data_IF_715405159111
#
_entry.id   IF_715405159111
#
_cell.length_a   1.000
_cell.length_b   1.000
_cell.length_c   1.000
_cell.angle_alpha   90.00
_cell.angle_beta   90.00
_cell.angle_gamma   90.00
#
_symmetry.space_group_name_H-M   'P 1'
#
loop_
_entity.id
_entity.type
_entity.pdbx_description
1 polymer ?
#
# COMPACT_ATOMS: atom_id res chain seq x y z
N UNK A 1 -25.35 42.20 10.00
CA UNK A 1 -24.96 42.09 8.38
C UNK A 1 -24.90 40.90 8.39
N UNK A 2 -23.58 39.69 8.73
CA UNK A 2 -23.55 38.86 8.62
C UNK A 2 -24.29 38.07 8.53
N UNK A 3 -25.55 37.79 9.49
CA UNK A 3 -26.18 36.66 9.48
C UNK A 3 -26.96 36.91 8.37
N UNK A 4 -27.64 37.79 7.66
CA UNK A 4 -29.03 38.04 6.60
C UNK A 4 -28.11 38.15 4.86
N UNK A 5 -26.67 38.07 5.09
CA UNK A 5 -25.83 37.81 4.26
C UNK A 5 -25.67 35.85 3.48
N UNK A 6 -25.66 35.26 4.73
CA UNK A 6 -25.16 34.20 5.11
C UNK A 6 -26.44 33.38 4.26
N UNK A 7 -28.06 33.67 5.22
CA UNK A 7 -28.59 33.48 4.73
C UNK A 7 -29.63 33.44 3.65
N UNK A 8 -29.12 34.54 2.79
CA UNK A 8 -29.36 34.98 1.59
C UNK A 8 -28.64 33.90 0.45
N UNK A 9 -27.00 34.38 0.82
CA UNK A 9 -26.03 32.98 -0.30
C UNK A 9 -26.44 31.18 -0.13
N UNK A 10 -26.73 31.08 1.14
CA UNK A 10 -27.59 29.60 1.24
C UNK A 10 -28.82 29.47 0.64
N UNK A 11 -29.50 30.51 0.24
CA UNK A 11 -31.16 30.20 -0.29
C UNK A 11 -30.83 30.73 -1.92
N UNK A 12 -29.34 31.15 -2.20
CA UNK A 12 -29.29 31.39 -3.50
C UNK A 12 -28.83 30.14 -4.15
N UNK A 13 -27.76 29.12 -3.43
CA UNK A 13 -27.29 28.47 -3.92
C UNK A 13 -27.69 26.91 -3.98
N UNK A 14 -28.90 26.98 -2.79
CA UNK A 14 -29.55 25.90 -3.02
C UNK A 14 -31.23 25.91 -4.21
N UNK A 15 -30.92 26.97 -4.82
CA UNK A 15 -31.95 27.26 -6.14
C UNK A 15 -31.09 27.12 -7.53
N UNK A 16 -29.56 26.97 -7.13
CA UNK A 16 -28.80 26.57 -8.27
C UNK A 16 -29.35 25.47 -9.11
N UNK A 17 -28.83 25.68 -10.19
CA UNK A 17 -29.15 24.18 -10.98
C UNK A 17 -27.98 22.90 -10.32
N UNK A 18 -28.97 21.89 -10.23
CA UNK A 18 -28.01 20.87 -9.40
C UNK A 18 -26.88 20.33 -11.07
N UNK A 19 -25.53 20.88 -10.72
CA UNK A 19 -24.42 20.48 -11.66
C UNK A 19 -24.87 18.54 -11.73
N UNK A 20 -24.12 18.10 -12.95
CA UNK A 20 -23.99 16.52 -13.39
C UNK A 20 -23.08 16.25 -12.23
N UNK A 21 -23.73 15.43 -11.68
CA UNK A 21 -22.63 14.63 -10.77
C UNK A 21 -21.79 13.63 -11.59
N UNK A 22 -20.33 13.61 -11.87
CA UNK A 22 -19.80 12.65 -12.62
C UNK A 22 -19.57 11.52 -11.26
N UNK A 23 -20.32 10.66 -11.72
CA UNK A 23 -20.91 9.15 -10.97
C UNK A 23 -19.72 8.11 -11.11
N UNK A 24 -18.50 8.23 -11.95
CA UNK A 24 -17.60 7.12 -12.17
C UNK A 24 -16.86 6.79 -10.88
N UNK A 25 -16.81 5.76 -10.86
CA UNK A 25 -15.71 4.63 -9.94
C UNK A 25 -14.71 4.81 -10.53
N UNK A 26 -13.52 5.09 -10.16
CA UNK A 26 -11.80 5.10 -10.55
C UNK A 26 -10.85 4.15 -9.47
N UNK A 27 -10.86 3.56 -10.33
CA UNK A 27 -9.65 2.07 -9.88
C UNK A 27 -8.83 3.19 -8.92
N UNK A 28 -8.09 3.79 -9.74
CA UNK A 28 -6.92 4.70 -8.91
C UNK A 28 -7.44 5.40 -7.71
N UNK A 29 -8.49 6.26 -7.77
CA UNK A 29 -8.79 7.09 -6.71
C UNK A 29 -9.54 6.08 -5.31
N UNK A 30 -10.12 5.11 -5.89
CA UNK A 30 -10.83 3.87 -5.01
C UNK A 30 -9.70 3.43 -3.94
N UNK A 31 -7.99 3.22 -4.60
CA UNK A 31 -6.81 2.61 -4.70
C UNK A 31 -6.84 3.27 -3.37
N UNK A 32 -6.07 4.86 -3.46
CA UNK A 32 -6.00 5.74 -2.58
C UNK A 32 -6.93 5.97 -1.04
N UNK A 33 -8.26 5.75 -1.48
CA UNK A 33 -8.92 6.18 -0.34
C UNK A 33 -9.31 4.49 0.30
N UNK A 34 -8.82 3.51 -0.20
CA UNK A 34 -8.79 2.04 0.93
C UNK A 34 -7.86 2.21 1.63
N UNK A 35 -6.43 2.94 1.14
CA UNK A 35 -5.19 3.05 1.73
C UNK A 35 -5.72 4.15 3.13
N UNK A 36 -6.38 5.03 2.69
CA UNK A 36 -7.17 6.37 3.90
C UNK A 36 -7.55 5.35 5.00
N UNK A 37 -8.43 4.94 4.47
CA UNK A 37 -9.32 4.11 5.31
C UNK A 37 -8.99 3.15 6.14
N UNK A 38 -7.61 2.31 5.67
CA UNK A 38 -7.14 1.16 6.64
C UNK A 38 -6.39 2.00 7.18
N UNK A 39 -5.42 3.19 7.10
CA UNK A 39 -5.10 3.84 8.43
C UNK A 39 -5.80 5.02 9.30
N UNK A 40 -7.28 5.08 8.60
CA UNK A 40 -7.85 5.48 9.62
C UNK A 40 -8.49 4.73 10.72
N UNK A 41 -9.17 3.01 10.23
CA UNK A 41 -8.87 2.27 11.16
C UNK A 41 -7.84 1.98 12.23
N UNK A 42 -6.32 1.93 11.84
CA UNK A 42 -5.63 1.83 12.53
C UNK A 42 -5.26 2.77 13.60
N UNK A 43 -5.72 4.16 13.35
CA UNK A 43 -5.53 5.23 14.59
C UNK A 43 -7.18 5.40 15.19
N UNK A 44 -8.36 5.08 14.83
CA UNK A 44 -9.27 5.46 15.26
C UNK A 44 -10.04 3.85 15.51
N UNK A 45 -9.45 2.94 15.62
CA UNK A 45 -9.72 1.90 15.97
C UNK A 45 -11.44 1.17 15.46
N UNK A 46 -12.20 2.26 14.71
CA UNK A 46 -13.44 1.88 14.40
C UNK A 46 -13.21 0.79 12.90
N UNK A 47 -14.01 -0.50 13.00
CA UNK A 47 -13.95 -1.33 12.31
C UNK A 47 -14.58 -0.61 10.83
N UNK A 48 -15.84 0.47 10.69
CA UNK A 48 -16.10 0.37 9.77
C UNK A 48 -15.49 0.74 8.76
N UNK A 49 -14.09 1.51 9.18
CA UNK A 49 -13.30 1.94 8.18
C UNK A 49 -12.93 0.99 7.43
N UNK A 50 -12.45 -0.36 8.15
CA UNK A 50 -12.15 -1.21 7.60
C UNK A 50 -12.90 -2.23 6.56
N UNK A 51 -14.36 -2.16 7.13
CA UNK A 51 -15.35 -2.83 6.59
C UNK A 51 -15.56 -1.85 5.14
N UNK A 52 -15.60 -1.15 5.07
CA UNK A 52 -15.36 -0.22 3.80
C UNK A 52 -14.32 -0.17 2.86
N UNK A 53 -12.75 -0.37 3.18
CA UNK A 53 -11.82 -0.59 2.82
C UNK A 53 -12.11 -2.20 1.90
N UNK A 54 -12.39 -2.81 2.70
CA UNK A 54 -12.41 -4.43 2.31
C UNK A 54 -13.96 -4.09 1.23
N UNK A 55 -14.64 -3.38 1.44
CA UNK A 55 -15.93 -3.65 0.44
C UNK A 55 -15.62 -3.22 -0.92
N UNK A 56 -14.71 -2.07 -0.68
CA UNK A 56 -13.89 -1.71 -1.87
C UNK A 56 -13.17 -2.32 -2.45
N UNK A 57 -12.32 -2.89 -1.94
CA UNK A 57 -11.74 -3.57 -2.64
C UNK A 57 -12.35 -5.26 -3.53
N UNK A 58 -13.06 -6.10 -2.54
CA UNK A 58 -13.99 -6.48 -3.29
C UNK A 58 -14.93 -5.87 -4.36
N UNK A 59 -15.28 -4.60 -4.67
CA UNK A 59 -16.06 -4.30 -6.01
C UNK A 59 -15.04 -4.13 -6.61
N UNK A 60 -13.80 -3.77 -6.77
CA UNK A 60 -12.99 -3.59 -7.69
C UNK A 60 -12.84 -4.76 -8.50
N UNK A 61 -12.69 -6.13 -7.97
CA UNK A 61 -12.32 -7.18 -7.98
C UNK A 61 -13.07 -8.06 -8.51
N UNK A 62 -14.16 -7.61 -8.27
CA UNK A 62 -15.49 -8.38 -8.79
C UNK A 62 -16.07 -7.41 -10.46
N UNK A 63 -15.62 -6.40 -10.52
CA UNK A 63 -16.10 -5.49 -11.54
C UNK A 63 -15.14 -4.92 -12.67
N UNK A 64 -13.99 -4.28 -12.44
CA UNK A 64 -13.03 -3.76 -12.62
C UNK A 64 -11.75 -4.68 -13.11
N UNK A 65 -11.96 -6.23 -12.86
CA UNK A 65 -10.40 -6.80 -13.45
C UNK A 65 -11.42 -7.97 -14.22
N UNK A 66 -10.89 -8.03 -15.69
CA UNK A 66 -11.32 -9.35 -16.38
C UNK A 66 -10.82 -10.61 -16.36
N UNK A 67 -11.46 -11.59 -16.63
CA UNK A 67 -10.89 -13.17 -16.81
C UNK A 67 -9.24 -13.19 -16.60
N UNK A 68 -8.52 -12.30 -17.37
CA UNK A 68 -7.14 -12.55 -17.47
C UNK A 68 -6.44 -12.08 -16.25
N UNK A 69 -6.83 -11.45 -15.27
CA UNK A 69 -6.30 -10.54 -14.05
C UNK A 69 -5.93 -8.97 -14.92
N UNK A 70 -6.64 -8.59 -15.57
CA UNK A 70 -6.41 -6.90 -16.35
C UNK A 70 -7.24 -6.27 -15.93
N UNK A 71 -6.48 -4.88 -15.16
CA UNK A 71 -7.48 -3.59 -14.69
C UNK A 71 -8.11 -3.07 -15.33
N UNK A 72 -9.21 -2.42 -15.34
CA UNK A 72 -9.85 -1.62 -15.44
C UNK A 72 -9.94 0.05 -14.67
N UNK A 73 -9.71 1.14 -15.64
CA UNK A 73 -9.57 2.33 -14.97
C UNK A 73 -10.95 2.72 -14.38
N UNK A 74 -11.74 2.50 -14.93
CA UNK A 74 -13.18 3.00 -14.85
C UNK A 74 -14.18 1.83 -14.77
N UNK A 75 -15.40 2.17 -13.66
CA UNK A 75 -16.46 1.36 -13.47
C UNK A 75 -17.30 2.56 -13.51
N UNK A 76 -18.65 2.59 -14.43
CA UNK A 76 -20.00 3.47 -15.01
C UNK A 76 -20.89 2.96 -15.68
N UNK A 77 -22.51 3.06 -15.23
CA UNK A 77 -23.06 2.93 -15.87
C UNK A 77 -23.37 1.01 -16.39
N UNK A 78 -22.59 -0.12 -15.18
CA UNK A 78 -22.51 -1.29 -15.16
C UNK A 78 -21.63 -1.64 -15.87
N UNK A 79 -20.64 -0.74 -16.68
CA UNK A 79 -19.51 -1.29 -17.93
C UNK A 79 -18.35 -0.77 -17.16
N UNK A 80 -16.92 -1.91 -16.91
CA UNK A 80 -15.75 -1.62 -16.92
C UNK A 80 -15.31 -0.96 -17.88
N UNK A 81 -14.39 -0.10 -18.30
CA UNK A 81 -13.84 0.46 -19.30
C UNK A 81 -12.74 1.08 -19.25
N UNK A 82 -11.70 1.08 -20.48
CA UNK A 82 -10.91 1.32 -20.46
C UNK A 82 -9.41 0.81 -19.57
N UNK A 83 -8.40 0.27 -19.99
CA UNK A 83 -7.39 -0.78 -19.89
C UNK A 83 -6.77 0.44 -18.53
N UNK A 84 -6.91 -0.24 -17.26
CA UNK A 84 -5.83 0.89 -16.57
C UNK A 84 -4.54 0.95 -16.77
N UNK A 85 -4.17 2.37 -16.30
CA UNK A 85 -3.35 2.60 -16.04
C UNK A 85 -1.97 2.70 -15.14
N UNK A 86 -0.56 2.91 -15.25
CA UNK A 86 0.19 3.08 -13.95
C UNK A 86 0.01 3.00 -12.71
N UNK A 87 -0.90 4.55 -12.62
CA UNK A 87 -1.79 4.92 -11.10
C UNK A 87 -2.67 4.03 -10.73
N UNK A 88 -3.47 3.29 -11.63
CA UNK A 88 -4.15 2.79 -11.44
C UNK A 88 -4.18 1.45 -10.36
N UNK A 89 -2.70 0.47 -11.48
CA UNK A 89 -1.74 -0.27 -10.13
C UNK A 89 -1.26 0.19 -8.82
N UNK A 90 -0.21 0.95 -9.44
CA UNK A 90 0.51 1.73 -8.43
C UNK A 90 -0.84 2.04 -6.65
N UNK A 91 -1.61 3.02 -7.34
CA UNK A 91 -2.73 3.29 -6.08
C UNK A 91 -3.45 2.01 -5.25
N UNK A 92 -3.77 1.22 -6.37
CA UNK A 92 -4.38 -0.06 -5.81
C UNK A 92 -3.43 -0.68 -5.34
N UNK A 93 -2.77 -1.44 -5.57
CA UNK A 93 -1.70 -1.95 -4.52
C UNK A 93 -0.85 -1.25 -3.71
N UNK A 94 -0.63 0.04 -3.46
CA UNK A 94 -0.92 0.75 -2.42
C UNK A 94 -1.84 0.68 -1.26
N UNK A 95 -3.09 0.89 -1.55
CA UNK A 95 -4.55 0.32 -0.57
C UNK A 95 -4.21 -0.70 -0.31
N UNK A 96 -3.88 -1.99 -0.81
CA UNK A 96 -3.90 -3.64 -0.64
C UNK A 96 -2.86 -3.50 0.69
N UNK A 97 -1.33 -2.59 0.08
CA UNK A 97 -0.28 -3.20 1.35
C UNK A 97 -1.13 -2.54 2.62
N UNK A 98 -1.69 -1.24 2.64
CA UNK A 98 -2.25 -0.39 3.73
C UNK A 98 -3.46 -1.70 4.17
N UNK A 99 -3.97 -2.16 3.62
CA UNK A 99 -5.29 -2.94 4.04
C UNK A 99 -4.55 -3.86 4.51
N UNK A 100 -3.59 -4.92 4.08
CA UNK A 100 -2.71 -6.09 4.51
C UNK A 100 -2.57 -5.91 6.12
N UNK A 101 -1.72 -4.55 6.43
CA UNK A 101 -1.05 -4.03 7.74
C UNK A 101 -1.99 -3.55 8.53
N UNK A 102 -3.12 -3.30 8.19
CA UNK A 102 -4.51 -3.03 9.18
C UNK A 102 -4.85 -4.55 9.74
N UNK A 103 -4.97 -5.20 8.81
CA UNK A 103 -6.05 -6.42 8.92
C UNK A 103 -4.95 -8.06 9.31
N UNK A 104 -3.71 -7.89 8.76
CA UNK A 104 -2.78 -8.98 8.68
C UNK A 104 -3.38 -9.79 7.56
N UNK A 105 -4.69 -9.55 7.07
CA UNK A 105 -5.42 -11.22 5.94
C UNK A 105 -4.53 -11.50 4.69
N UNK A 106 -3.55 -11.88 4.63
CA UNK A 106 -2.83 -12.65 3.73
C UNK A 106 -3.85 -12.48 2.41
N UNK A 107 -4.92 -12.51 2.21
CA UNK A 107 -5.39 -12.40 0.85
C UNK A 107 -4.92 -11.26 -0.16
N UNK A 108 -4.49 -9.87 1.13
CA UNK A 108 -4.38 -8.59 1.08
C UNK A 108 -3.18 -8.72 0.36
N UNK A 109 -2.29 -8.94 0.73
CA UNK A 109 -0.61 -9.22 0.22
C UNK A 109 -0.75 -9.68 -0.97
N UNK A 110 -1.34 -11.13 -1.03
CA UNK A 110 -1.46 -11.91 -2.45
C UNK A 110 -1.48 -11.06 -3.44
N UNK A 111 -2.90 -10.29 -3.47
CA UNK A 111 -3.18 -9.45 -4.19
C UNK A 111 -2.21 -8.25 -4.56
N UNK A 112 -1.53 -7.67 -3.85
CA UNK A 112 -0.74 -6.71 -3.77
C UNK A 112 0.84 -7.19 -4.50
N UNK A 113 1.31 -8.33 -3.66
CA UNK A 113 2.48 -9.10 -4.95
C UNK A 113 1.75 -9.47 -5.99
N UNK A 114 0.56 -9.90 -6.71
CA UNK A 114 -0.18 -10.78 -8.28
C UNK A 114 0.19 -8.84 -8.94
N UNK A 115 -0.47 -7.97 -8.30
CA UNK A 115 -0.51 -6.76 -8.70
C UNK A 115 0.37 -6.21 -9.00
N UNK A 116 1.64 -6.37 -7.89
CA UNK A 116 2.52 -5.66 -8.59
C UNK A 116 3.56 -6.31 -9.58
N UNK A 117 3.51 -7.64 -9.59
CA UNK A 117 4.22 -8.48 -10.78
C UNK A 117 3.53 -8.09 -12.48
N UNK A 118 2.27 -8.14 -12.43
CA UNK A 118 1.36 -7.28 -13.87
C UNK A 118 1.87 -6.19 -13.85
N UNK A 119 2.15 -5.03 -12.66
CA UNK A 119 2.32 -3.88 -13.19
C UNK A 119 3.92 -3.69 -13.40
N UNK A 120 5.06 -4.84 -13.31
CA UNK A 120 6.25 -4.65 -13.59
C UNK A 120 5.93 -5.27 -15.10
N UNK A 121 5.52 -6.16 -15.70
CA UNK A 121 5.25 -6.76 -17.06
C UNK A 121 4.49 -5.61 -17.51
N UNK A 122 3.83 -5.08 -17.56
CA UNK A 122 2.69 -4.42 -18.46
C UNK A 122 3.87 -3.06 -18.24
N UNK A 123 4.37 -2.16 -17.45
CA UNK A 123 4.61 -0.77 -17.26
C UNK A 123 5.86 -0.72 -17.59
N UNK A 124 7.29 -1.32 -16.74
CA UNK A 124 8.62 -1.32 -16.19
C UNK A 124 9.06 -0.85 -17.80
N UNK A 125 10.18 -0.02 -17.76
CA UNK A 125 10.85 0.15 -18.54
C UNK A 125 12.54 -0.76 -18.45
N UNK A 126 12.59 -1.80 -18.92
CA UNK A 126 13.93 -2.71 -18.73
C UNK A 126 15.10 -1.54 -19.33
N UNK A 127 14.89 -0.73 -20.14
CA UNK A 127 16.05 -0.21 -20.62
C UNK A 127 16.81 1.27 -20.06
N UNK A 128 15.57 1.52 -19.48
CA UNK A 128 16.09 3.14 -19.12
C UNK A 128 15.38 3.23 -17.74
N UNK A 129 15.23 2.45 -16.86
CA UNK A 129 13.86 2.42 -15.52
C UNK A 129 13.10 2.94 -15.40
N UNK A 130 12.13 3.49 -14.59
CA UNK A 130 11.51 3.72 -13.90
C UNK A 130 9.89 3.13 -15.14
N UNK A 131 8.38 3.53 -14.66
CA UNK A 131 7.53 3.27 -15.19
C UNK A 131 7.02 4.34 -16.23
N UNK A 132 6.31 3.52 -17.29
CA UNK A 132 5.53 4.05 -18.24
C UNK A 132 4.29 4.31 -17.99
N UNK A 133 3.75 5.33 -18.36
CA UNK A 133 2.16 5.88 -17.81
C UNK A 133 0.89 4.40 -18.55
N UNK A 134 1.46 3.98 -19.87
CA UNK A 134 0.52 3.14 -20.53
C UNK A 134 1.21 2.13 -20.95
N UNK A 135 0.66 0.45 -20.68
CA UNK A 135 0.88 -0.68 -20.60
C UNK A 135 1.38 -1.12 -21.96
N UNK A 136 2.02 -1.88 -22.55
CA UNK A 136 2.85 -2.56 -23.66
C UNK A 136 1.84 -3.45 -24.58
N UNK A 137 0.65 -3.59 -23.41
CA UNK A 137 -0.67 -3.99 -24.69
C UNK A 137 -1.65 -2.98 -24.60
N UNK A 138 -0.98 -2.01 -24.62
CA UNK A 138 -2.24 -0.46 -24.75
C UNK A 138 -1.83 -0.01 -26.42
N UNK A 139 -3.13 1.27 -26.97
CA UNK A 139 -3.01 1.56 -27.86
C UNK A 139 -1.67 1.92 -28.51
N UNK A 140 -1.22 1.94 -29.84
CA UNK A 140 0.33 2.37 -29.75
C UNK A 140 0.37 3.77 -30.19
N UNK A 141 0.72 4.73 -28.92
CA UNK A 141 0.80 6.09 -29.48
C UNK A 141 2.54 6.58 -29.92
N UNK A 142 2.38 7.87 -30.25
CA UNK A 142 3.65 8.31 -30.53
C UNK A 142 4.98 8.15 -29.73
N UNK A 143 4.29 8.09 -28.60
CA UNK A 143 5.38 8.00 -27.22
C UNK A 143 4.83 7.83 -26.06
N UNK A 144 5.36 7.27 -25.45
CA UNK A 144 5.19 6.43 -23.83
C UNK A 144 5.51 7.38 -22.97
N UNK A 145 4.92 8.23 -22.33
CA UNK A 145 5.20 9.28 -21.39
C UNK A 145 5.40 8.11 -20.32
N UNK A 146 6.43 8.61 -19.12
CA UNK A 146 6.60 8.63 -17.40
C UNK A 146 6.28 9.40 -17.25
N UNK A 147 5.27 9.75 -16.28
CA UNK A 147 5.17 10.39 -15.44
C UNK A 147 5.99 10.99 -13.63
N UNK A 148 6.49 11.72 -13.81
CA UNK A 148 6.95 11.90 -12.33
C UNK A 148 6.53 12.71 -11.21
N UNK A 149 6.04 13.75 -11.91
CA UNK A 149 5.47 15.10 -10.96
C UNK A 149 4.53 14.37 -10.01
N UNK A 150 4.41 14.74 -8.68
CA UNK A 150 3.50 14.83 -7.36
C UNK A 150 2.96 16.51 -7.58
N UNK A 151 1.88 16.02 -7.92
CA UNK A 151 0.89 17.36 -8.46
C UNK A 151 -0.46 17.00 -7.24
N UNK A 152 -1.62 17.14 -7.51
CA UNK A 152 -2.76 16.95 -6.78
C UNK A 152 -3.24 15.31 -6.19
N UNK A 153 -2.56 14.84 -6.94
CA UNK A 153 -2.52 13.03 -6.85
C UNK A 153 -0.71 12.72 -6.90
N UNK A 154 -0.38 12.22 -5.75
CA UNK A 154 1.30 12.27 -5.99
C UNK A 154 1.65 10.65 -7.57
N UNK A 155 2.46 11.18 -8.25
CA UNK A 155 2.92 10.41 -9.62
C UNK A 155 2.75 8.73 -9.00
N UNK A 156 2.20 8.06 -10.41
CA UNK A 156 2.26 6.15 -10.56
C UNK A 156 3.67 5.73 -10.01
N UNK A 157 4.54 6.32 -10.73
CA UNK A 157 6.40 5.99 -10.35
C UNK A 157 6.95 5.97 -9.50
N UNK A 158 6.11 7.41 -8.32
CA UNK A 158 6.47 7.89 -6.76
C UNK A 158 6.19 6.68 -5.70
N UNK A 159 4.52 6.53 -6.36
CA UNK A 159 3.94 5.37 -5.45
C UNK A 159 4.34 3.97 -5.93
N UNK A 160 4.67 3.23 -6.91
CA UNK A 160 5.29 2.26 -7.82
C UNK A 160 6.76 1.79 -6.94
N UNK A 161 7.31 2.73 -6.57
CA UNK A 161 9.02 3.00 -6.27
C UNK A 161 8.09 2.45 -4.23
N UNK A 162 7.73 3.19 -3.68
CA UNK A 162 7.30 3.47 -2.49
C UNK A 162 6.61 1.53 -2.22
N UNK A 163 6.12 0.99 -2.81
CA UNK A 163 5.51 -0.28 -2.85
C UNK A 163 6.38 -1.11 -3.28
N UNK A 164 6.99 -1.08 -4.23
CA UNK A 164 8.27 -2.20 -3.95
C UNK A 164 8.79 -2.02 -3.43
N UNK A 165 9.48 -1.53 -2.19
CA UNK A 165 10.44 -1.47 -1.31
C UNK A 165 9.85 -1.99 -0.13
N UNK A 166 8.65 -1.66 -0.11
CA UNK A 166 7.75 -2.48 1.09
C UNK A 166 7.51 -3.60 1.39
N UNK A 167 7.19 -4.32 -0.16
CA UNK A 167 6.84 -5.16 -1.03
C UNK A 167 8.28 -6.20 -0.36
N UNK A 168 9.23 -5.60 -1.14
CA UNK A 168 10.67 -5.99 -1.05
C UNK A 168 10.94 -6.57 0.55
N UNK A 169 10.62 -5.48 1.45
CA UNK A 169 10.64 -5.89 2.83
C UNK A 169 9.95 -7.03 3.67
N UNK A 170 8.52 -6.59 2.71
CA UNK A 170 8.04 -8.04 3.74
C UNK A 170 8.25 -9.76 3.41
N UNK A 171 8.42 -9.61 1.64
CA UNK A 171 8.35 -10.88 1.31
C UNK A 171 10.09 -11.29 0.87
N UNK A 172 10.89 -10.08 1.18
CA UNK A 172 12.52 -10.86 0.46
C UNK A 172 12.26 -10.94 -0.53
N UNK A 173 11.72 -10.56 -1.38
CA UNK A 173 12.03 -10.62 -2.97
C UNK A 173 13.12 -9.43 -3.71
N UNK A 174 14.12 -10.46 -3.80
CA UNK A 174 15.34 -8.95 -4.45
C UNK A 174 14.54 -8.54 -6.19
N UNK A 175 14.09 -9.20 -6.37
CA UNK A 175 13.41 -7.82 -7.75
C UNK A 175 12.83 -6.85 -7.46
N UNK A 176 11.63 -6.99 -6.06
CA UNK A 176 11.26 -6.15 -5.96
C UNK A 176 12.09 -4.97 -5.48
N UNK A 177 13.43 -5.31 -4.55
CA UNK A 177 14.32 -4.09 -3.92
C UNK A 177 15.02 -3.73 -5.43
N UNK A 178 15.41 -4.66 -6.38
CA UNK A 178 16.52 -3.93 -7.72
C UNK A 178 15.80 -2.99 -8.24
N UNK A 179 14.16 -3.08 -8.83
CA UNK A 179 13.52 -2.12 -9.72
C UNK A 179 13.16 -1.47 -8.52
N UNK A 180 13.22 -1.35 -7.10
CA UNK A 180 12.27 -0.19 -5.91
C UNK A 180 14.10 1.14 -6.71
N UNK A 181 14.85 0.44 -6.36
CA UNK A 181 16.37 1.20 -6.78
C UNK A 181 16.62 1.73 -7.87
N UNK A 182 16.24 1.16 -8.87
CA UNK A 182 16.37 1.66 -10.15
C UNK A 182 15.13 2.57 -10.84
N UNK A 183 13.79 2.81 -9.99
CA UNK A 183 12.89 3.74 -10.10
C UNK A 183 13.28 4.90 -9.26
N UNK A 184 14.02 4.21 -8.37
CA UNK A 184 14.17 6.22 -6.92
C UNK A 184 15.15 6.44 -8.08
N UNK A 185 16.54 6.03 -8.55
CA UNK A 185 17.46 6.63 -8.95
C UNK A 185 17.09 6.95 -10.21
N UNK A 186 16.50 6.65 -11.28
CA UNK A 186 15.55 7.02 -12.61
C UNK A 186 15.12 8.50 -11.69
N UNK A 187 14.19 8.45 -10.86
CA UNK A 187 13.69 9.69 -10.80
C UNK A 187 14.51 10.84 -10.00
N UNK A 188 15.45 10.46 -9.27
CA UNK A 188 16.21 11.52 -8.75
C UNK A 188 17.17 11.70 -9.82
N UNK A 189 17.50 10.91 -10.59
CA UNK A 189 18.18 11.84 -11.83
C UNK A 189 17.77 13.05 -12.47
N UNK A 190 16.33 12.99 -12.81
CA UNK A 190 15.34 13.40 -13.29
C UNK A 190 14.69 14.94 -12.74
N UNK A 191 14.97 15.13 -11.75
CA UNK A 191 14.26 15.93 -10.59
C UNK A 191 15.34 17.17 -10.47
N UNK A 192 16.01 17.30 -10.29
CA UNK A 192 17.25 18.14 -10.34
C UNK A 192 16.60 19.24 -10.00
N UNK A 193 16.50 20.15 -9.08
CA UNK A 193 16.33 21.62 -8.65
C UNK A 193 14.83 21.67 -8.66
N UNK A 194 13.90 20.85 -8.60
CA UNK A 194 12.35 20.57 -8.42
C UNK A 194 11.90 19.96 -7.17
N UNK A 195 12.65 19.26 -6.40
CA UNK A 195 12.70 18.44 -5.08
C UNK A 195 10.69 18.81 -4.76
N UNK A 196 10.44 19.78 -4.47
CA UNK A 196 9.03 20.52 -4.17
C UNK A 196 7.69 19.75 -4.64
N UNK A 197 8.40 19.36 -5.73
CA UNK A 197 7.61 19.02 -7.12
C UNK A 197 7.10 17.20 -6.93
N UNK A 198 7.95 16.78 -6.17
CA UNK A 198 8.14 15.39 -5.56
C UNK A 198 8.32 14.55 -4.12
N UNK A 199 7.02 15.10 -3.85
CA UNK A 199 6.45 14.78 -2.39
C UNK A 199 7.00 13.44 -1.81
N UNK A 200 5.94 12.87 -2.80
CA UNK A 200 5.87 11.61 -2.70
C UNK A 200 7.22 11.07 -3.01
N UNK A 201 7.75 10.70 -3.89
CA UNK A 201 8.98 10.19 -4.12
C UNK A 201 9.96 10.77 -2.60
N UNK A 202 9.87 11.74 -2.11
CA UNK A 202 10.71 12.09 -0.89
C UNK A 202 10.36 11.52 0.08
N UNK A 203 9.23 10.44 0.60
CA UNK A 203 8.32 9.95 1.25
C UNK A 203 9.10 8.53 0.64
N UNK A 204 9.23 7.76 -0.38
CA UNK A 204 9.80 6.82 -0.50
C UNK A 204 11.18 6.56 -0.84
N UNK A 205 11.61 7.57 -0.82
CA UNK A 205 13.59 8.15 -0.85
C UNK A 205 13.83 7.50 0.92
N UNK A 206 13.49 8.65 1.23
CA UNK A 206 13.14 8.61 3.12
C UNK A 206 12.76 7.15 3.54
N UNK A 207 12.40 6.50 3.40
CA UNK A 207 11.54 4.69 3.74
C UNK A 207 12.82 3.80 3.20
N UNK A 208 13.35 4.17 1.50
CA UNK A 208 14.53 3.57 1.17
C UNK A 208 15.68 3.50 2.29
N UNK A 209 16.25 4.80 2.57
CA UNK A 209 16.89 5.16 3.27
C UNK A 209 16.96 5.00 4.87
N UNK A 210 16.43 4.43 4.97
CA UNK A 210 16.59 4.58 6.69
C UNK A 210 16.00 2.91 6.93
N UNK A 211 16.86 2.52 7.91
CA UNK A 211 17.06 0.98 8.84
C UNK A 211 15.92 0.58 8.48
N UNK A 212 15.67 -0.82 8.42
CA UNK A 212 14.04 -1.21 8.69
C UNK A 212 14.06 -2.14 10.32
N UNK A 213 12.88 -2.25 11.07
CA UNK A 213 12.86 -3.24 11.63
C UNK A 213 11.19 -4.16 11.23
N UNK A 214 11.86 -5.31 11.64
CA UNK A 214 10.97 -6.31 11.27
C UNK A 214 10.56 -7.55 12.32
N UNK A 215 9.51 -7.27 12.71
CA UNK A 215 8.56 -8.22 13.59
C UNK A 215 7.76 -9.18 13.29
N UNK A 216 8.60 -10.51 13.12
CA UNK A 216 7.52 -11.43 13.21
C UNK A 216 6.70 -12.10 14.38
N UNK A 217 5.57 -12.19 14.85
CA UNK A 217 4.79 -12.67 15.44
C UNK A 217 4.76 -14.08 15.09
N UNK A 218 4.61 -15.10 15.99
CA UNK A 218 4.29 -16.12 16.08
C UNK A 218 3.30 -16.85 16.68
N UNK A 219 2.30 -16.88 16.61
CA UNK A 219 0.78 -16.69 17.23
C UNK A 219 0.18 -18.40 17.07
N UNK A 220 -0.57 -18.63 18.24
CA UNK A 220 -1.92 -19.83 18.49
C UNK A 220 -3.24 -19.31 17.94
N UNK A 221 -3.72 -18.57 18.61
CA UNK A 221 -4.95 -17.83 18.13
C UNK A 221 -5.03 -16.30 17.89
N UNK A 222 -6.49 -16.31 17.74
CA UNK A 222 -6.76 -14.84 16.80
C UNK A 222 -7.05 -13.61 17.88
N UNK A 223 -7.36 -14.20 19.61
CA UNK A 223 -7.14 -13.13 20.59
C UNK A 223 -5.76 -12.86 20.46
N UNK A 224 -4.35 -13.11 20.10
CA UNK A 224 -3.17 -12.87 20.35
C UNK A 224 -2.80 -11.86 19.26
N UNK A 225 -3.27 -11.77 18.49
CA UNK A 225 -3.62 -11.15 16.97
C UNK A 225 -4.17 -9.90 17.55
N UNK A 226 -5.08 -9.72 18.01
CA UNK A 226 -6.13 -8.39 18.22
C UNK A 226 -5.26 -7.43 19.22
N UNK A 227 -4.74 -8.71 20.43
CA UNK A 227 -3.29 -7.55 21.38
C UNK A 227 -2.50 -7.24 21.14
N UNK A 228 -1.85 -7.62 19.53
CA UNK A 228 -0.39 -7.21 19.00
C UNK A 228 -0.74 -6.16 17.99
N UNK A 229 -1.89 -5.79 17.44
CA UNK A 229 -2.72 -4.79 17.06
C UNK A 229 -2.84 -3.99 17.96
N UNK A 230 -3.49 -4.20 18.96
CA UNK A 230 -3.85 -2.64 19.58
C UNK A 230 -2.01 -2.02 20.29
N UNK A 231 -1.40 -3.17 20.56
CA UNK A 231 -0.33 -2.86 21.40
C UNK A 231 0.70 -1.85 20.39
N UNK A 232 0.59 -1.81 18.67
CA UNK A 232 1.38 -1.57 17.65
C UNK A 232 0.76 -0.70 17.35
N UNK A 233 -0.45 -0.23 17.48
CA UNK A 233 -1.49 0.86 17.19
C UNK A 233 -0.89 2.18 17.70
N UNK A 234 -0.08 2.04 19.17
CA UNK A 234 0.49 3.10 19.88
C UNK A 234 1.97 3.57 19.46
N UNK A 235 2.31 2.55 18.29
CA UNK A 235 3.71 2.81 17.84
C UNK A 235 3.83 3.39 16.43
N UNK A 236 3.84 5.01 16.70
CA UNK A 236 4.36 5.94 15.49
C UNK A 236 5.86 5.21 15.16
N UNK A 237 5.85 4.04 14.63
CA UNK A 237 7.06 3.08 13.79
C UNK A 237 7.27 3.05 12.19
N UNK A 238 7.73 4.03 11.65
CA UNK A 238 7.66 4.82 10.48
C UNK A 238 8.40 3.25 9.23
N UNK A 239 9.04 2.29 10.01
CA UNK A 239 9.81 2.00 9.37
C UNK A 239 9.93 0.26 9.85
N UNK A 240 8.71 -0.15 10.63
CA UNK A 240 8.42 -1.45 10.96
C UNK A 240 7.93 -1.82 10.17
N UNK A 241 8.54 -3.18 9.68
CA UNK A 241 7.08 -4.19 8.89
C UNK A 241 7.11 -5.40 10.05
N UNK A 242 5.62 -6.00 10.09
CA UNK A 242 4.86 -6.81 10.79
C UNK A 242 3.76 -7.58 10.28
N UNK A 243 4.95 -9.16 10.67
CA UNK A 243 4.41 -10.44 9.78
C UNK A 243 3.53 -11.23 11.04
N UNK A 244 2.20 -11.55 11.26
CA UNK A 244 1.72 -12.38 11.97
C UNK A 244 1.34 -13.87 11.36
N UNK A 245 2.02 -14.80 12.01
CA UNK A 245 1.83 -16.40 11.20
C UNK A 245 1.37 -16.88 12.69
N UNK A 246 0.16 -17.50 12.50
CA UNK A 246 -0.26 -18.72 12.98
C UNK A 246 -0.24 -20.25 12.25
N UNK A 247 -1.44 -21.08 12.88
CA UNK A 247 -1.50 -22.45 12.17
C UNK A 247 -2.35 -22.34 10.99
N UNK A 248 -3.38 -21.21 11.32
CA UNK A 248 -4.27 -21.45 9.77
C UNK A 248 -3.45 -20.61 8.44
N UNK A 249 -2.40 -19.81 8.95
CA UNK A 249 -1.81 -19.20 7.85
C UNK A 249 -0.50 -19.18 7.23
N UNK A 250 -0.22 -20.25 8.36
CA UNK A 250 1.33 -20.59 8.01
C UNK A 250 1.57 -21.00 6.47
N UNK A 251 0.63 -21.81 6.09
CA UNK A 251 1.51 -22.85 4.94
C UNK A 251 1.18 -21.54 3.68
N UNK A 252 0.28 -20.89 3.56
CA UNK A 252 0.12 -19.49 2.49
C UNK A 252 1.41 -18.54 2.67
N UNK A 253 1.37 -18.40 4.00
CA UNK A 253 2.49 -17.25 4.05
C UNK A 253 3.74 -17.75 4.21
N UNK A 254 4.45 -19.16 4.12
CA UNK A 254 5.56 -19.76 3.89
C UNK A 254 6.01 -19.45 2.51
N UNK A 255 4.84 -20.04 1.78
CA UNK A 255 4.81 -20.06 0.06
C UNK A 255 5.12 -18.22 -0.74
N UNK A 256 4.49 -17.59 0.01
CA UNK A 256 4.45 -16.16 -0.09
C UNK A 256 5.59 -15.56 0.61
N UNK A 257 5.98 -15.65 1.78
CA UNK A 257 7.04 -15.55 2.45
C UNK A 257 8.19 -16.09 2.88
N UNK A 258 8.77 -16.81 1.81
CA UNK A 258 9.37 -18.24 2.52
C UNK A 258 10.84 -17.97 3.54
N UNK A 259 10.98 -17.24 4.27
CA UNK A 259 11.81 -16.85 5.48
C UNK A 259 11.28 -17.09 6.57
N UNK A 260 9.82 -16.78 6.57
CA UNK A 260 8.97 -17.18 7.61
C UNK A 260 8.96 -18.73 8.69
N UNK A 261 9.76 -19.69 7.84
CA UNK A 261 9.82 -21.21 7.86
C UNK A 261 10.23 -21.15 8.81
N UNK A 262 11.69 -20.74 9.31
CA UNK A 262 12.33 -20.68 10.30
C UNK A 262 11.77 -19.84 11.75
N UNK A 263 10.73 -19.32 11.33
CA UNK A 263 9.89 -18.79 12.72
C UNK A 263 8.88 -19.38 13.11
N UNK A 264 9.38 -19.85 14.62
CA UNK A 264 8.36 -20.93 15.11
C UNK A 264 7.98 -20.61 16.74
N UNK A 265 6.56 -21.14 17.13
CA UNK A 265 6.42 -21.01 18.32
C UNK A 265 7.37 -21.48 19.69
N UNK A 266 7.99 -21.42 20.73
CA UNK A 266 9.11 -21.35 21.77
C UNK A 266 7.61 -21.68 22.67
N UNK A 267 8.09 -22.80 23.57
CA UNK A 267 7.89 -23.22 24.63
C UNK A 267 5.80 -23.31 24.49
N UNK A 268 5.70 -24.13 23.55
CA UNK A 268 4.04 -23.29 23.10
C UNK A 268 3.43 -21.97 23.60
N UNK A 269 4.16 -21.25 23.03
CA UNK A 269 3.71 -19.65 23.55
C UNK A 269 4.06 -18.83 22.18
N UNK A 270 2.81 -17.53 22.09
CA UNK A 270 3.08 -16.72 21.15
C UNK A 270 4.88 -16.23 21.66
N UNK A 271 5.28 -15.94 20.04
CA UNK A 271 6.65 -16.29 20.27
C UNK A 271 6.73 -15.10 19.06
N UNK A 272 7.97 -13.90 19.60
CA UNK A 272 8.12 -12.11 18.78
C UNK A 272 9.94 -12.96 18.45
N UNK A 273 9.66 -12.21 17.20
CA UNK A 273 11.44 -11.94 16.31
C UNK A 273 10.98 -10.92 16.25
N UNK A 274 12.22 -10.13 16.77
CA UNK A 274 12.38 -8.57 16.01
C UNK A 274 14.12 -8.83 15.49
N UNK A 275 13.90 -8.51 14.03
CA UNK A 275 15.43 -8.03 13.39
C UNK A 275 15.62 -6.49 13.07
N UNK A 276 16.36 -5.79 13.23
CA UNK A 276 17.03 -4.78 12.69
C UNK A 276 18.33 -4.87 11.80
N UNK A 277 17.65 -4.49 10.37
CA UNK A 277 18.80 -4.47 9.44
C UNK A 277 19.55 -5.85 9.13
N UNK A 278 20.59 -6.50 9.21
CA UNK A 278 21.08 -7.98 9.24
C UNK A 278 21.09 -8.60 10.38
N UNK A 279 20.80 -8.06 11.76
CA UNK A 279 21.00 -8.93 13.01
C UNK A 279 19.45 -9.15 13.17
N UNK A 280 19.23 -10.40 14.23
CA UNK A 280 17.83 -10.79 14.79
C UNK A 280 18.44 -10.47 16.42
N UNK A 281 18.01 -10.08 17.16
CA UNK A 281 17.37 -10.11 18.24
C UNK A 281 17.20 -11.28 19.27
N UNK A 282 17.31 -11.88 20.31
CA UNK A 282 17.19 -13.42 20.54
C UNK A 282 15.67 -13.28 20.96
N UNK A 283 14.77 -14.35 20.53
CA UNK A 283 13.59 -14.30 20.70
C UNK A 283 12.48 -14.00 21.95
N UNK A 284 11.30 -13.64 21.70
CA UNK A 284 11.06 -13.95 23.40
C UNK A 284 9.24 -14.07 23.54
N UNK A 285 9.21 -14.50 24.31
CA UNK A 285 7.38 -14.72 25.16
C UNK A 285 6.65 -13.34 25.30
N UNK A 286 7.71 -12.29 25.40
CA UNK A 286 7.01 -11.07 26.26
C UNK A 286 7.18 -10.14 25.14
N UNK A 287 5.66 -9.36 24.43
CA UNK A 287 5.97 -8.51 23.44
C UNK A 287 6.48 -7.06 24.20
N UNK A 288 6.31 -6.93 25.71
CA UNK A 288 6.85 -5.50 26.40
C UNK A 288 8.16 -5.09 25.92
N UNK A 289 9.30 -6.54 26.18
CA UNK A 289 10.50 -6.64 25.77
C UNK A 289 10.56 -6.13 24.52
N UNK A 290 10.25 -6.23 23.09
CA UNK A 290 10.15 -5.93 22.28
C UNK A 290 9.80 -4.20 21.83
N UNK A 291 8.75 -3.67 22.60
CA UNK A 291 8.49 -2.87 22.96
C UNK A 291 9.58 -1.45 23.60
N UNK A 292 10.24 -2.12 24.62
CA UNK A 292 11.12 -1.10 24.76
C UNK A 292 12.82 -1.19 24.35
N UNK A 293 12.54 -1.89 23.09
CA UNK A 293 13.93 -1.85 22.09
C UNK A 293 13.50 -0.71 21.14
N UNK A 294 11.85 -0.40 20.46
CA UNK A 294 11.28 1.01 20.16
C UNK A 294 11.81 2.22 20.43
N UNK A 295 11.45 1.96 21.73
CA UNK A 295 11.81 3.20 23.07
C UNK A 295 13.17 3.84 23.58
N UNK A 296 14.29 2.91 22.81
CA UNK A 296 15.70 3.16 23.08
C UNK A 296 16.40 4.47 21.63
N UNK A 297 15.74 4.46 21.09
CA UNK A 297 15.83 5.60 19.81
C UNK A 297 15.46 7.26 20.43
N UNK A 298 16.28 7.76 21.18
CA UNK A 298 16.49 9.00 21.45
C UNK A 298 17.00 10.10 20.33
#
# INVERSE_FOLDING_TARGET
ITTRLVGSEMCIRDRRYSLHKDDKILTSWNGLMIAALSKAYKVLEDEKYLEYAKKAIDFIYNNLVDSKGRLFARYREKEAKYKAILDDYAFLTYGLIELYESSYEILYLKKAIDLTEAMIDLFFDEKNAGFFLYGKDSEKLIARPKELFDGAIPSGNSVAAYNLIRLARITGKSLFEEISKDVLDYIAGSIISEEINHSFFLIASSFALNETKELICVIKDESEKEKIKDTLSDMQAFNLTVIIKNEENSSELEELIPYTKDYTLKDNKATYYLCEGNSCFPPTNNLNEILAKFHKIK
#
